data_IF_020561092121
#
_entry.id   IF_020561092121
#
_cell.length_a   1.000
_cell.length_b   1.000
_cell.length_c   1.000
_cell.angle_alpha   90.00
_cell.angle_beta   90.00
_cell.angle_gamma   90.00
#
_symmetry.space_group_name_H-M   'P 1'
#
loop_
_entity.id
_entity.type
_entity.pdbx_description
1 polymer ?
#
# COMPACT_ATOMS: atom_id res chain seq x y z
N UNK A 1 21.65 5.06 37.68
CA UNK A 1 22.89 5.49 36.71
C UNK A 1 22.08 4.96 35.40
N UNK A 2 22.28 5.30 34.31
CA UNK A 2 22.24 5.09 33.21
C UNK A 2 20.70 3.95 32.65
N UNK A 3 19.25 4.59 32.68
CA UNK A 3 18.77 4.09 31.97
C UNK A 3 18.04 4.55 30.87
N UNK A 4 19.23 5.11 29.90
CA UNK A 4 18.28 5.97 28.71
C UNK A 4 19.52 5.49 27.53
N UNK A 5 19.83 4.71 27.12
CA UNK A 5 19.78 4.45 25.58
C UNK A 5 18.78 3.42 24.92
N UNK A 6 17.94 4.30 24.32
CA UNK A 6 17.07 3.84 23.40
C UNK A 6 17.54 4.26 22.06
N UNK A 7 18.19 3.57 21.45
CA UNK A 7 18.30 3.71 19.76
C UNK A 7 16.86 3.26 19.29
N UNK A 8 16.28 4.49 18.33
CA UNK A 8 15.69 3.86 16.69
C UNK A 8 15.33 5.54 16.17
N UNK A 9 16.06 6.20 15.68
CA UNK A 9 16.01 7.33 14.95
C UNK A 9 15.95 7.31 13.57
N UNK A 10 14.90 6.43 13.53
CA UNK A 10 13.84 6.24 12.29
C UNK A 10 12.43 6.41 12.29
N UNK A 11 12.55 8.14 12.21
CA UNK A 11 11.51 8.65 11.50
C UNK A 11 11.11 8.63 9.99
N UNK A 12 10.59 7.88 9.52
CA UNK A 12 10.08 7.16 8.31
C UNK A 12 8.93 7.84 8.28
N UNK A 13 9.09 8.74 7.75
CA UNK A 13 7.20 9.58 7.64
C UNK A 13 6.91 9.24 6.18
N UNK A 14 6.51 7.92 6.20
CA UNK A 14 6.25 7.63 4.66
C UNK A 14 4.62 8.41 4.29
N UNK A 15 4.63 9.44 3.74
CA UNK A 15 3.64 10.33 3.10
C UNK A 15 2.91 8.73 2.10
N UNK A 16 1.36 8.80 2.24
CA UNK A 16 0.84 7.73 1.48
C UNK A 16 0.74 8.32 -0.57
N UNK A 17 0.98 7.73 -1.34
CA UNK A 17 1.78 8.15 -2.36
C UNK A 17 0.05 8.30 -3.46
N UNK A 18 -0.38 9.47 -3.66
CA UNK A 18 -1.10 9.76 -4.80
C UNK A 18 -1.06 9.16 -6.29
N UNK A 19 -1.79 8.15 -6.36
CA UNK A 19 -1.82 7.38 -7.47
C UNK A 19 -2.81 7.82 -8.61
N UNK A 20 -2.80 7.71 -10.10
CA UNK A 20 -3.71 8.18 -10.86
C UNK A 20 -4.64 6.63 -11.08
N UNK A 21 -5.77 7.18 -11.44
CA UNK A 21 -6.96 6.03 -12.13
C UNK A 21 -6.18 5.25 -13.24
N UNK A 22 -5.59 5.74 -14.16
CA UNK A 22 -4.63 5.52 -15.34
C UNK A 22 -3.79 4.68 -15.41
N UNK A 23 -2.86 5.15 -14.31
CA UNK A 23 -1.48 4.08 -13.73
C UNK A 23 -2.77 3.05 -12.88
N UNK A 24 -3.56 3.01 -12.17
CA UNK A 24 -4.39 1.95 -11.61
C UNK A 24 -4.63 1.00 -12.76
N UNK A 25 -5.33 1.43 -14.02
CA UNK A 25 -5.92 0.88 -14.95
C UNK A 25 -4.25 -0.25 -15.43
N UNK A 26 -3.32 0.59 -15.90
CA UNK A 26 -2.37 0.12 -16.38
C UNK A 26 -1.70 -1.47 -15.53
N UNK A 27 -1.45 -1.13 -14.27
CA UNK A 27 -1.31 -1.82 -13.30
C UNK A 27 -2.21 -3.03 -12.93
N UNK A 28 -3.65 -2.74 -12.94
CA UNK A 28 -4.93 -4.00 -13.07
C UNK A 28 -5.14 -4.64 -14.04
N UNK A 29 -4.32 -4.31 -14.94
CA UNK A 29 -5.21 -4.40 -16.81
C UNK A 29 -6.33 -4.25 -16.80
N UNK A 30 -7.12 -3.17 -16.39
CA UNK A 30 -8.11 -2.66 -16.45
C UNK A 30 -9.01 -3.41 -15.26
N UNK A 31 -8.65 -3.60 -14.29
CA UNK A 31 -9.34 -4.21 -13.47
C UNK A 31 -9.73 -5.75 -13.82
N UNK A 32 -8.92 -6.24 -14.45
CA UNK A 32 -8.94 -7.84 -15.18
C UNK A 32 -9.71 -8.55 -13.53
N UNK A 33 -10.17 -9.88 -14.23
CA UNK A 33 -11.08 -11.07 -13.16
C UNK A 33 -9.47 -12.04 -12.88
N UNK A 34 -8.50 -12.23 -13.57
CA UNK A 34 -7.51 -12.77 -13.56
C UNK A 34 -6.44 -11.86 -12.78
N UNK A 35 -6.81 -10.66 -12.34
CA UNK A 35 -5.25 -9.98 -11.22
C UNK A 35 -6.58 -9.58 -10.47
N UNK A 36 -7.95 -10.34 -10.14
CA UNK A 36 -8.11 -10.15 -9.39
C UNK A 36 -7.71 -11.38 -8.01
N UNK A 37 -7.58 -10.90 -6.76
CA UNK A 37 -6.58 -11.37 -5.73
C UNK A 37 -8.03 -11.83 -4.66
N UNK A 38 -9.17 -11.35 -4.90
CA UNK A 38 -10.28 -11.56 -3.78
C UNK A 38 -11.31 -10.48 -3.71
N UNK A 39 -12.59 -10.90 -3.54
CA UNK A 39 -13.31 -9.54 -3.20
C UNK A 39 -14.25 -10.01 -1.80
N UNK A 40 -14.59 -8.72 -0.89
CA UNK A 40 -15.54 -9.08 0.17
C UNK A 40 -16.35 -7.81 0.27
N UNK A 41 -17.28 -7.60 1.27
CA UNK A 41 -17.95 -6.22 2.00
C UNK A 41 -17.09 -5.43 1.62
N UNK A 42 -16.20 -4.93 1.86
CA UNK A 42 -15.00 -4.13 1.51
C UNK A 42 -14.33 -3.55 0.31
N UNK A 43 -14.25 -4.62 -0.36
CA UNK A 43 -14.40 -4.05 -1.79
C UNK A 43 -13.23 -5.18 -2.61
N UNK A 44 -12.61 -5.24 -4.06
CA UNK A 44 -11.93 -5.76 -4.30
C UNK A 44 -10.47 -5.93 -4.44
N UNK A 45 -9.86 -6.86 -4.01
CA UNK A 45 -8.37 -6.58 -3.82
C UNK A 45 -7.63 -7.37 -5.27
N UNK A 46 -6.43 -6.08 -6.11
CA UNK A 46 -5.82 -6.93 -7.27
C UNK A 46 -4.34 -6.72 -6.98
N UNK A 47 -3.85 -7.87 -8.02
CA UNK A 47 -2.14 -7.95 -8.00
C UNK A 47 -1.50 -6.40 -8.37
#
# INVERSE_FOLDING_TARGET
>A
STMDKLHHSGSCRVAPKIMSLESLKEITDNFSEERKLGSGAFGKVYK
#
